data_IF_678834991359
#
_entry.id   IF_678834991359
#
_cell.length_a   1.000
_cell.length_b   1.000
_cell.length_c   1.000
_cell.angle_alpha   90.00
_cell.angle_beta   90.00
_cell.angle_gamma   90.00
#
_symmetry.space_group_name_H-M   'P 1'
#
loop_
_entity.id
_entity.type
_entity.pdbx_description
1 polymer ?
#
# COMPACT_ATOMS: atom_id res chain seq x y z
N UNK A 1 -7.11 18.85 0.64
CA UNK A 1 -8.40 18.89 0.32
C UNK A 1 -9.12 19.96 1.82
N UNK A 2 -9.50 20.80 1.30
CA UNK A 2 -10.27 21.39 2.71
C UNK A 2 -11.55 21.85 2.21
N UNK A 3 -12.41 21.30 1.87
CA UNK A 3 -13.78 21.63 1.78
C UNK A 3 -14.67 21.01 3.12
N UNK A 4 -15.52 22.13 4.02
CA UNK A 4 -16.16 21.88 5.22
C UNK A 4 -17.43 20.42 4.85
N UNK A 5 -17.28 20.10 3.56
CA UNK A 5 -18.43 18.92 3.22
C UNK A 5 -17.55 17.69 3.37
N UNK A 6 -16.45 17.84 2.95
CA UNK A 6 -15.28 16.77 3.21
C UNK A 6 -14.72 16.36 4.65
N UNK A 7 -14.60 17.49 5.15
CA UNK A 7 -14.78 17.46 7.03
C UNK A 7 -15.85 16.17 7.67
N UNK A 8 -17.12 16.79 7.02
CA UNK A 8 -18.15 16.87 8.04
C UNK A 8 -18.33 15.06 7.58
N UNK A 9 -17.95 14.42 5.92
CA UNK A 9 -18.30 13.44 5.53
C UNK A 9 -17.00 12.88 6.48
N UNK A 10 -15.73 12.80 6.53
CA UNK A 10 -14.92 12.22 7.51
C UNK A 10 -15.19 11.69 8.66
N UNK A 11 -16.13 13.28 9.19
CA UNK A 11 -16.71 12.65 10.52
C UNK A 11 -18.03 11.97 10.75
N UNK A 12 -18.31 11.98 9.78
CA UNK A 12 -19.36 10.93 10.20
C UNK A 12 -19.12 9.22 9.81
N UNK A 13 -18.22 9.38 9.04
CA UNK A 13 -18.29 7.96 8.82
C UNK A 13 -16.78 7.70 9.85
N UNK A 14 -16.04 8.40 10.48
CA UNK A 14 -14.95 8.12 11.08
C UNK A 14 -15.63 7.89 12.94
N UNK A 15 -16.33 7.68 13.03
CA UNK A 15 -16.97 7.73 14.66
C UNK A 15 -16.20 6.81 15.09
N UNK A 16 -15.78 6.87 16.58
CA UNK A 16 -14.83 6.48 17.36
C UNK A 16 -15.62 4.97 17.33
N UNK A 17 -16.69 4.14 17.45
CA UNK A 17 -17.13 2.78 16.90
C UNK A 17 -16.12 2.07 15.86
N UNK A 18 -16.79 3.06 14.85
CA UNK A 18 -15.96 2.37 13.37
C UNK A 18 -14.57 2.71 13.54
N UNK A 19 -14.03 3.46 13.76
CA UNK A 19 -12.97 3.45 13.77
C UNK A 19 -11.81 2.61 14.35
N UNK A 20 -11.89 2.46 15.78
CA UNK A 20 -11.72 1.07 16.85
C UNK A 20 -11.97 0.09 16.06
N UNK A 21 -13.24 -0.38 15.16
CA UNK A 21 -13.55 -1.70 14.71
C UNK A 21 -12.65 -2.02 13.12
N UNK A 22 -12.41 -0.63 12.72
CA UNK A 22 -11.24 -0.33 11.18
C UNK A 22 -9.65 -1.09 11.79
N UNK A 23 -9.64 -0.33 12.68
CA UNK A 23 -7.82 0.07 13.67
C UNK A 23 -7.52 -1.60 14.21
N UNK A 24 -9.08 -2.15 14.85
CA UNK A 24 -9.03 -3.93 15.06
C UNK A 24 -8.66 -4.65 13.86
N UNK A 25 -9.36 -4.66 13.05
CA UNK A 25 -9.66 -5.63 11.74
C UNK A 25 -7.76 -4.87 11.21
N UNK A 26 -7.28 -4.17 11.30
CA UNK A 26 -6.31 -3.90 10.21
C UNK A 26 -5.06 -4.84 10.99
N UNK A 27 -5.09 -4.52 12.36
CA UNK A 27 -3.89 -5.58 13.23
C UNK A 27 -4.21 -6.93 13.18
N UNK A 28 -5.70 -7.87 12.73
CA UNK A 28 -6.15 -8.78 13.23
C UNK A 28 -5.82 -9.62 12.09
N UNK A 29 -6.49 -8.99 10.95
CA UNK A 29 -6.21 -9.32 9.64
C UNK A 29 -4.54 -10.08 9.29
N UNK A 30 -4.58 -11.19 9.19
CA UNK A 30 -3.26 -12.17 8.64
C UNK A 30 -3.91 -13.05 7.50
N UNK A 31 -3.08 -12.43 5.89
CA UNK A 31 -3.30 -13.02 4.75
C UNK A 31 -1.76 -13.51 4.35
N UNK A 32 -0.77 -13.76 5.38
CA UNK A 32 0.60 -14.03 4.48
C UNK A 32 0.71 -15.65 4.42
N UNK A 33 -0.50 -16.32 4.50
CA UNK A 33 -0.35 -17.94 3.94
C UNK A 33 -0.71 -18.13 2.65
N UNK A 34 -1.51 -16.99 2.04
CA UNK A 34 -2.07 -16.88 0.81
C UNK A 34 -1.08 -16.07 0.15
N UNK A 35 0.23 -15.96 0.22
CA UNK A 35 1.10 -14.81 -0.83
C UNK A 35 1.47 -16.20 -1.71
N UNK A 36 1.69 -17.29 -1.62
CA UNK A 36 2.14 -17.88 -2.64
C UNK A 36 0.93 -18.54 -3.44
N UNK A 37 0.00 -18.22 -3.41
CA UNK A 37 -1.48 -18.02 -4.38
C UNK A 37 -1.63 -16.91 -5.30
N UNK A 38 -0.85 -15.99 -4.83
CA UNK A 38 -0.54 -15.26 -6.38
C UNK A 38 0.38 -15.80 -6.93
N UNK A 39 -0.62 -15.89 -8.48
CA UNK A 39 -0.13 -16.51 -9.23
C UNK A 39 0.29 -15.30 -11.03
N UNK A 40 -0.10 -14.10 -10.35
CA UNK A 40 0.35 -12.87 -11.35
C UNK A 40 1.48 -12.26 -11.57
N UNK A 41 1.81 -11.97 -12.17
CA UNK A 41 3.59 -11.50 -11.74
C UNK A 41 3.11 -9.89 -10.99
N UNK A 42 4.09 -10.03 -10.06
CA UNK A 42 4.00 -8.81 -9.30
C UNK A 42 4.57 -7.84 -9.30
N UNK A 43 4.56 -6.56 -8.87
CA UNK A 43 5.26 -5.37 -8.73
C UNK A 43 5.01 -4.82 -7.19
N UNK A 44 5.91 -4.99 -6.14
CA UNK A 44 5.37 -4.36 -5.26
C UNK A 44 6.68 -3.11 -4.68
N UNK A 45 5.75 -1.60 -4.58
CA UNK A 45 6.40 -1.05 -4.21
C UNK A 45 6.49 0.02 -3.01
N UNK A 46 7.56 0.25 -2.27
CA UNK A 46 7.49 0.40 -1.06
C UNK A 46 8.11 1.80 -0.72
N UNK A 47 8.03 2.88 -0.07
CA UNK A 47 8.58 4.14 0.44
C UNK A 47 9.42 3.65 1.75
N UNK A 48 10.18 3.92 1.38
CA UNK A 48 11.65 3.83 2.98
C UNK A 48 11.15 4.30 3.78
N UNK A 49 10.69 5.71 3.85
CA UNK A 49 10.57 6.50 4.36
C UNK A 49 8.66 6.38 5.17
N UNK A 50 8.19 5.41 4.76
CA UNK A 50 6.32 4.89 5.49
C UNK A 50 7.17 4.96 6.60
N UNK A 51 5.93 5.68 7.56
CA UNK A 51 6.10 5.27 9.34
C UNK A 51 4.60 4.85 9.78
N UNK A 52 4.17 4.39 8.80
CA UNK A 52 2.93 3.66 9.21
C UNK A 52 3.00 2.44 8.92
N UNK A 53 3.59 1.28 7.40
CA UNK A 53 3.94 0.75 7.27
C UNK A 53 5.82 0.43 6.92
N UNK A 54 6.30 -0.24 7.94
CA UNK A 54 8.44 -0.67 7.98
C UNK A 54 8.38 -0.98 6.46
N UNK A 55 9.67 -0.59 6.30
CA UNK A 55 10.34 -0.70 4.76
C UNK A 55 10.05 -2.86 5.00
N UNK A 56 10.33 -3.51 5.49
CA UNK A 56 10.54 -4.84 5.61
C UNK A 56 9.42 -5.28 5.65
N UNK A 57 8.33 -5.01 5.94
CA UNK A 57 6.59 -5.51 5.45
C UNK A 57 6.99 -5.40 3.99
N UNK A 58 7.13 -4.73 2.88
CA UNK A 58 7.28 -4.79 1.92
C UNK A 58 7.88 -5.44 1.21
N UNK A 59 9.01 -5.66 1.57
CA UNK A 59 10.19 -6.70 1.37
C UNK A 59 10.00 -8.09 1.58
N UNK A 60 8.93 -8.40 2.46
CA UNK A 60 8.70 -9.26 2.92
C UNK A 60 7.38 -10.15 1.79
N UNK A 61 6.62 -9.23 1.76
CA UNK A 61 5.27 -9.74 0.76
C UNK A 61 6.64 -10.11 -1.16
N UNK A 62 7.59 -8.94 -1.49
CA UNK A 62 7.88 -9.73 -2.69
C UNK A 62 8.80 -11.08 -2.54
N UNK A 63 9.52 -11.33 -1.21
CA UNK A 63 9.90 -12.42 -1.03
C UNK A 63 8.96 -13.53 -1.08
N UNK A 64 7.74 -13.56 -0.57
CA UNK A 64 6.89 -14.66 -0.58
C UNK A 64 5.58 -14.19 -1.90
N UNK A 65 5.36 -13.73 -2.53
CA UNK A 65 4.82 -13.85 -3.46
C UNK A 65 5.64 -14.54 -4.89
N UNK A 66 5.15 -15.36 -5.22
CA UNK A 66 6.11 -15.96 -7.03
C UNK A 66 5.45 -14.80 -7.79
N UNK A 67 7.23 -14.95 -8.55
CA UNK A 67 7.12 -14.01 -9.53
C UNK A 67 7.21 -12.55 -9.07
N UNK A 68 7.24 -12.09 -7.95
CA UNK A 68 7.48 -10.77 -7.60
C UNK A 68 8.69 -9.84 -7.88
N UNK A 69 8.27 -8.55 -7.74
CA UNK A 69 9.76 -7.87 -8.24
C UNK A 69 9.46 -6.84 -7.27
N UNK A 70 10.66 -6.48 -6.45
CA UNK A 70 10.77 -5.71 -5.15
C UNK A 70 10.98 -4.34 -5.84
N UNK A 71 10.24 -2.76 -5.57
CA UNK A 71 10.94 -1.53 -5.72
C UNK A 71 10.56 -0.60 -4.53
N UNK A 72 12.43 -0.19 -3.90
CA UNK A 72 12.12 0.75 -2.77
C UNK A 72 12.18 1.97 -4.08
N UNK A 73 11.82 3.13 -3.06
CA UNK A 73 11.48 4.52 -3.29
C UNK A 73 11.60 5.16 -2.37
N UNK A 74 12.45 6.18 -2.22
CA UNK A 74 12.56 7.45 -1.30
C UNK A 74 11.16 8.39 -1.88
N UNK A 75 11.05 8.92 -0.03
CA UNK A 75 9.64 9.00 0.31
C UNK A 75 9.64 9.09 1.52
N UNK A 76 8.77 10.07 1.81
CA UNK A 76 8.47 9.73 3.44
C UNK A 76 6.72 9.64 3.85
N UNK A 77 5.85 9.03 2.98
CA UNK A 77 4.77 8.96 3.17
C UNK A 77 3.85 7.61 2.55
N UNK A 78 3.06 7.36 3.36
CA UNK A 78 2.63 5.51 2.90
C UNK A 78 1.70 5.99 1.85
N UNK A 79 0.86 6.78 1.15
CA UNK A 79 0.15 7.04 0.58
C UNK A 79 0.50 8.07 -1.00
N UNK A 80 1.40 8.77 -1.30
CA UNK A 80 1.65 9.72 -2.29
C UNK A 80 2.18 9.04 -3.08
N UNK A 81 1.61 8.45 -3.47
CA UNK A 81 1.80 7.79 -5.33
C UNK A 81 1.61 8.79 -6.37
N UNK A 82 0.76 9.58 -5.93
CA UNK A 82 0.71 11.24 -7.09
C UNK A 82 1.64 11.87 -7.29
N UNK A 83 2.63 12.06 -6.26
CA UNK A 83 3.31 12.85 -6.26
C UNK A 83 4.72 12.23 -6.53
N UNK A 84 4.68 11.02 -6.58
CA UNK A 84 5.80 9.99 -6.59
C UNK A 84 6.60 9.63 -8.55
N UNK A 85 6.68 10.47 -9.15
CA UNK A 85 7.18 10.32 -10.75
C UNK A 85 7.44 8.92 -10.92
N UNK A 86 8.71 8.97 -10.05
CA UNK A 86 9.30 7.84 -10.32
C UNK A 86 8.84 6.29 -10.37
N UNK A 87 8.03 6.38 -9.36
CA UNK A 87 6.59 5.43 -9.11
C UNK A 87 5.83 5.14 -10.14
N UNK A 88 5.14 6.20 -10.65
CA UNK A 88 4.22 6.12 -12.01
C UNK A 88 5.33 5.71 -13.48
N UNK A 89 6.45 5.92 -13.52
CA UNK A 89 7.04 5.72 -14.29
C UNK A 89 6.96 4.22 -14.52
N UNK A 90 7.74 3.52 -13.14
CA UNK A 90 8.00 2.08 -12.68
C UNK A 90 6.75 0.90 -12.84
N UNK A 91 5.47 1.70 -12.27
CA UNK A 91 4.43 1.07 -12.73
C UNK A 91 3.88 1.44 -14.31
N UNK A 92 4.10 1.90 -15.16
CA UNK A 92 4.26 1.73 -17.18
C UNK A 92 4.76 1.20 -17.39
N UNK A 93 6.31 1.30 -16.87
CA UNK A 93 7.07 0.20 -17.47
C UNK A 93 6.50 -1.37 -17.31
N UNK A 94 6.48 -1.67 -15.97
CA UNK A 94 5.96 -3.17 -15.68
C UNK A 94 4.77 -3.17 -16.45
N UNK A 95 3.60 -3.00 -16.27
CA UNK A 95 2.52 -2.90 -17.09
C UNK A 95 3.10 -2.81 -18.63
N UNK A 96 3.94 -2.35 -19.70
CA UNK A 96 4.08 -2.49 -21.20
C UNK A 96 5.35 -3.86 -21.11
N UNK A 97 5.85 -4.14 -20.02
CA UNK A 97 6.39 -5.57 -20.08
C UNK A 97 5.19 -6.88 -19.62
N UNK A 98 4.03 -7.02 -19.46
CA UNK A 98 2.98 -7.54 -19.04
C UNK A 98 2.46 -7.96 -20.74
N UNK A 99 2.26 -7.17 -21.56
CA UNK A 99 1.79 -7.35 -23.14
C UNK A 99 3.09 -8.20 -24.14
#
# INVERSE_FOLDING_TARGET
MADDTYRAFEKLLSDRRSLNQIVEYMKSLDVRDLLHKVSCTTLVIHFSGDLAVPLHMGRYLADHIPNARFLELAGVDHADLASAPSAITEIRDFMRALD
#
